data_IF_377608576385
#
_entry.id   IF_377608576385
#
_cell.length_a   1.000
_cell.length_b   1.000
_cell.length_c   1.000
_cell.angle_alpha   90.00
_cell.angle_beta   90.00
_cell.angle_gamma   90.00
#
_symmetry.space_group_name_H-M   'P 1'
#
loop_
_entity.id
_entity.type
_entity.pdbx_description
1 polymer ?
#
# COMPACT_ATOMS: atom_id res chain seq x y z
N UNK A 1 14.34 1.26 12.27
CA UNK A 1 14.79 2.06 12.14
C UNK A 1 14.82 3.09 11.46
N UNK A 2 14.23 3.01 9.90
CA UNK A 2 13.86 3.43 8.53
C UNK A 2 12.15 4.06 8.73
N UNK A 3 11.68 3.06 9.08
CA UNK A 3 10.08 4.17 9.00
C UNK A 3 10.67 5.21 9.86
N UNK A 4 11.09 5.15 11.40
CA UNK A 4 10.99 6.72 12.15
C UNK A 4 11.82 8.12 11.37
N UNK A 5 12.37 7.39 9.90
CA UNK A 5 13.15 8.62 9.54
C UNK A 5 12.05 9.24 8.24
N UNK A 6 11.77 7.90 7.75
CA UNK A 6 10.51 7.98 6.71
C UNK A 6 9.73 8.87 7.36
N UNK A 7 9.62 8.73 8.66
CA UNK A 7 8.01 9.73 9.44
C UNK A 7 8.53 10.89 9.64
N UNK A 8 9.41 11.63 9.14
CA UNK A 8 10.28 13.26 9.33
C UNK A 8 10.33 13.81 8.18
N UNK A 9 10.00 12.93 7.05
CA UNK A 9 10.20 13.97 5.64
C UNK A 9 8.59 13.67 4.78
N UNK A 10 8.29 14.65 4.39
CA UNK A 10 7.24 14.74 3.90
C UNK A 10 6.73 14.47 2.40
N UNK A 11 7.76 13.75 2.28
CA UNK A 11 7.94 12.91 0.79
C UNK A 11 7.46 11.56 0.71
N UNK A 12 6.91 11.15 1.85
CA UNK A 12 6.60 9.99 2.18
C UNK A 12 5.51 9.90 2.93
N UNK A 13 4.17 10.84 3.03
CA UNK A 13 3.10 10.58 3.66
C UNK A 13 2.14 9.46 3.36
N UNK A 14 2.57 8.72 2.66
CA UNK A 14 1.94 7.37 1.70
C UNK A 14 2.98 6.20 1.24
N UNK A 15 3.14 5.45 2.21
CA UNK A 15 3.71 4.23 2.26
C UNK A 15 3.09 2.88 2.40
N UNK A 16 3.57 2.09 1.37
CA UNK A 16 3.09 0.87 1.92
C UNK A 16 3.60 -0.27 2.86
N UNK A 17 2.89 -0.94 3.47
CA UNK A 17 3.29 -2.34 4.48
C UNK A 17 2.97 -3.39 3.88
N UNK A 18 3.25 -4.38 4.39
CA UNK A 18 2.65 -5.74 4.35
C UNK A 18 1.46 -6.05 5.32
N UNK A 19 0.49 -6.46 5.22
CA UNK A 19 -1.05 -6.63 5.82
C UNK A 19 -0.71 -7.55 6.97
N UNK A 20 0.28 -9.06 6.63
CA UNK A 20 0.75 -9.88 7.71
C UNK A 20 1.77 -9.29 8.95
N UNK A 21 2.91 -8.28 8.23
CA UNK A 21 3.71 -7.86 8.97
C UNK A 21 2.48 -6.92 9.81
N UNK A 22 2.25 -5.86 9.65
CA UNK A 22 1.22 -4.49 9.92
C UNK A 22 0.37 -5.61 11.22
N UNK A 23 -0.19 -5.88 10.70
CA UNK A 23 -1.66 -6.96 11.72
C UNK A 23 -0.36 -7.74 13.38
N UNK A 24 0.52 -8.23 13.17
CA UNK A 24 1.08 -9.05 14.41
C UNK A 24 2.25 -8.49 14.95
N UNK A 25 2.80 -7.60 14.61
CA UNK A 25 4.35 -7.03 15.31
C UNK A 25 4.03 -5.20 15.30
N UNK A 26 4.75 -4.93 15.69
CA UNK A 26 5.53 -3.34 16.39
C UNK A 26 6.42 -2.59 15.42
N UNK A 27 7.31 -3.78 14.68
CA UNK A 27 8.54 -3.13 13.98
C UNK A 27 8.23 -3.53 12.53
N UNK A 28 7.20 -2.80 12.16
CA UNK A 28 6.98 -2.89 10.61
C UNK A 28 7.58 -2.37 9.61
N UNK A 29 7.95 -2.91 8.00
CA UNK A 29 8.48 -2.32 7.18
C UNK A 29 7.97 -0.99 6.27
N UNK A 30 7.78 -0.46 6.18
CA UNK A 30 7.56 0.46 5.38
C UNK A 30 8.44 0.77 3.94
N UNK A 31 7.37 0.45 3.09
CA UNK A 31 7.99 0.06 1.25
C UNK A 31 7.45 1.37 0.46
N UNK A 32 8.49 1.89 -0.43
CA UNK A 32 8.49 2.99 -1.10
C UNK A 32 8.18 1.89 -2.25
N UNK A 33 6.72 1.94 -3.08
CA UNK A 33 6.34 1.09 -4.35
C UNK A 33 6.58 2.29 -5.24
N UNK A 34 7.19 1.58 -6.26
CA UNK A 34 7.10 2.66 -7.90
C UNK A 34 6.04 1.88 -9.14
N UNK A 35 5.44 2.38 -9.30
CA UNK A 35 4.77 2.32 -10.84
C UNK A 35 3.52 2.48 -10.47
N UNK A 36 2.47 1.25 -11.33
CA UNK A 36 1.70 1.69 -11.04
C UNK A 36 0.23 1.55 -9.92
N UNK A 37 1.19 0.70 -9.18
CA UNK A 37 0.45 0.46 -7.97
C UNK A 37 0.39 1.26 -7.29
N UNK A 38 1.71 2.32 -7.19
CA UNK A 38 1.65 3.19 -6.22
C UNK A 38 0.46 5.10 -6.74
N UNK A 39 -0.32 4.19 -7.82
CA UNK A 39 -0.87 5.24 -8.29
C UNK A 39 -2.66 4.57 -8.20
N UNK A 40 -2.99 3.69 -7.21
CA UNK A 40 -4.19 3.23 -7.31
C UNK A 40 -4.51 3.99 -5.58
N UNK A 41 -5.85 4.52 -6.01
CA UNK A 41 -6.78 4.91 -4.43
C UNK A 41 -7.38 3.98 -3.10
N UNK A 42 -7.52 4.40 -2.40
CA UNK A 42 -8.21 3.41 -1.68
C UNK A 42 -9.21 3.42 -2.00
N UNK A 43 -9.89 1.78 -1.12
CA UNK A 43 -11.11 1.58 -1.06
C UNK A 43 -11.46 0.58 -0.16
N UNK A 44 -12.51 0.78 0.73
CA UNK A 44 -12.87 -0.04 1.95
C UNK A 44 -12.75 -1.51 1.55
N UNK A 45 -13.43 -1.63 -0.08
CA UNK A 45 -14.15 -2.98 -0.65
C UNK A 45 -12.94 -2.67 -2.13
N UNK A 46 -11.96 -2.93 -1.91
CA UNK A 46 -11.27 -2.65 -3.55
C UNK A 46 -11.32 -3.68 -4.58
N UNK A 47 -11.31 -3.50 -5.61
CA UNK A 47 -11.31 -4.40 -6.92
C UNK A 47 -9.74 -4.99 -7.29
N UNK A 48 -9.26 -3.95 -6.57
CA UNK A 48 -7.40 -4.97 -6.58
C UNK A 48 -6.45 -5.31 -5.35
N UNK A 49 -5.80 -5.45 -5.00
CA UNK A 49 -4.73 -6.27 -4.14
C UNK A 49 -3.37 -6.38 -4.45
N UNK A 50 -2.85 -5.98 -3.08
CA UNK A 50 -0.93 -6.19 -3.62
C UNK A 50 -0.62 -7.09 -3.02
N UNK A 51 0.01 -8.34 -3.76
CA UNK A 51 0.47 -9.49 -3.63
C UNK A 51 1.96 -9.23 -3.85
N UNK A 52 2.58 -9.49 -2.25
CA UNK A 52 4.29 -9.27 -2.18
C UNK A 52 5.11 -10.07 -2.74
N UNK A 53 5.80 -10.03 -3.34
CA UNK A 53 6.58 -11.25 -3.65
C UNK A 53 8.35 -10.72 -3.77
N UNK A 54 9.32 -11.76 -3.43
CA UNK A 54 10.52 -11.51 -3.10
C UNK A 54 11.31 -12.19 -3.78
N UNK A 55 12.31 -11.64 -4.30
CA UNK A 55 13.24 -12.32 -5.15
C UNK A 55 14.29 -12.12 -5.28
N UNK A 56 15.48 -12.61 -6.02
CA UNK A 56 16.88 -12.53 -6.13
C UNK A 56 17.37 -10.92 -6.31
N UNK A 57 16.58 -10.05 -7.13
CA UNK A 57 16.54 -8.41 -6.65
C UNK A 57 15.56 -7.90 -6.08
N UNK A 58 14.87 -8.01 -4.93
CA UNK A 58 14.44 -7.98 -3.97
C UNK A 58 12.67 -7.94 -3.47
N UNK A 59 11.68 -7.08 -2.78
CA UNK A 59 10.82 -7.08 -2.76
C UNK A 59 10.05 -6.72 -4.05
N UNK A 60 8.70 -6.91 -4.31
CA UNK A 60 7.94 -6.93 -5.27
C UNK A 60 6.44 -6.29 -5.14
N UNK A 61 5.75 -5.30 -5.69
CA UNK A 61 4.13 -5.34 -4.79
C UNK A 61 3.50 -5.63 -6.18
N UNK A 62 3.22 -6.64 -6.82
CA UNK A 62 2.14 -7.21 -7.67
C UNK A 62 0.64 -6.58 -7.53
N UNK A 63 0.42 -5.79 -8.50
CA UNK A 63 -1.11 -5.13 -8.84
C UNK A 63 -2.34 -6.69 -9.65
N UNK A 64 -2.99 -7.13 -8.26
CA UNK A 64 -3.34 -8.24 -8.90
C UNK A 64 -5.28 -7.45 -9.02
N UNK A 65 -5.84 -8.19 -10.03
CA UNK A 65 -7.54 -8.01 -9.89
C UNK A 65 -7.80 -9.16 -8.78
N UNK A 66 -8.85 -9.00 -7.61
CA UNK A 66 -9.59 -9.20 -7.06
C UNK A 66 -11.11 -9.63 -7.70
N UNK A 67 -11.33 -9.07 -8.71
CA UNK A 67 -12.88 -9.16 -9.58
C UNK A 67 -12.33 -8.09 -10.68
N UNK A 68 -13.79 -8.82 -11.71
CA UNK A 68 -13.70 -7.76 -12.96
C UNK A 68 -13.94 -6.70 -12.73
N UNK A 69 -12.64 -6.30 -13.60
CA UNK A 69 -12.86 -4.52 -13.63
C UNK A 69 -12.99 -4.31 -15.14
N UNK A 70 -14.21 -3.32 -15.25
CA UNK A 70 -14.89 -3.07 -16.76
C UNK A 70 -13.75 -1.96 -16.90
N UNK A 71 -14.18 -1.65 -18.41
CA UNK A 71 -13.34 -0.29 -19.16
C UNK A 71 -13.93 0.56 -18.27
N UNK A 72 -12.47 1.79 -18.13
CA UNK A 72 -13.12 3.08 -17.26
C UNK A 72 -13.04 3.05 -15.81
N UNK A 73 -13.22 1.91 -15.41
CA UNK A 73 -13.64 1.34 -13.78
C UNK A 73 -12.27 1.99 -13.49
N UNK A 74 -12.20 2.59 -12.42
CA UNK A 74 -11.05 2.91 -11.55
C UNK A 74 -10.51 1.55 -10.94
N UNK A 75 -9.27 1.73 -9.99
CA UNK A 75 -8.51 0.43 -9.90
C UNK A 75 -8.03 1.06 -8.48
N UNK A 76 -8.91 0.12 -7.81
CA UNK A 76 -8.61 0.60 -6.32
C UNK A 76 -7.89 -0.28 -5.44
N UNK A 77 -7.03 0.00 -4.44
CA UNK A 77 -6.76 -1.15 -3.53
C UNK A 77 -6.79 -0.64 -1.70
N UNK A 78 -6.86 -1.57 -0.83
CA UNK A 78 -7.35 -1.07 0.65
C UNK A 78 -5.48 -1.13 1.28
N UNK A 79 -5.74 -0.10 1.75
CA UNK A 79 -4.27 0.73 2.15
C UNK A 79 -4.47 0.32 3.59
N UNK A 80 -3.53 -0.79 4.00
CA UNK A 80 -3.20 -1.20 4.97
C UNK A 80 -3.11 -0.63 6.08
N UNK A 81 -1.90 0.39 5.90
CA UNK A 81 -1.38 1.27 7.19
C UNK A 81 -2.78 2.87 7.16
N UNK A 82 -3.87 2.93 6.85
CA UNK A 82 -4.29 4.26 6.39
C UNK A 82 -4.69 4.88 7.59
N UNK A 83 -5.02 4.04 8.89
CA UNK A 83 -5.18 4.63 10.10
C UNK A 83 -3.70 5.53 10.03
N UNK A 84 -2.56 5.31 9.86
CA UNK A 84 -1.38 6.05 10.30
C UNK A 84 -1.51 7.36 8.92
N UNK A 85 -2.32 7.52 8.48
CA UNK A 85 -1.91 8.62 7.09
C UNK A 85 -2.87 10.08 7.23
N UNK A 86 -1.56 10.94 7.57
CA UNK A 86 -2.35 12.65 8.09
C UNK A 86 -3.85 12.57 8.13
N UNK A 87 -4.88 12.52 6.67
CA UNK A 87 -5.76 12.84 6.52
C UNK A 87 -6.36 11.28 5.96
N UNK A 88 -6.50 10.11 6.96
CA UNK A 88 -6.65 8.44 6.43
C UNK A 88 -8.32 8.76 6.29
N UNK A 89 -8.74 9.70 7.07
CA UNK A 89 -10.29 9.70 7.34
C UNK A 89 -11.04 10.16 6.25
N UNK A 90 -10.46 10.86 4.97
CA UNK A 90 -10.67 11.51 4.21
C UNK A 90 -10.65 10.78 2.28
N UNK A 91 -10.13 9.37 3.37
CA UNK A 91 -9.88 8.84 1.75
C UNK A 91 -11.32 7.55 1.98
N UNK A 92 -12.19 8.41 1.57
CA UNK A 92 -13.11 7.71 1.14
C UNK A 92 -13.83 6.22 0.38
#
# INVERSE_FOLDING_TARGET
>A
EQLQILNKTKVLDYYFVQPLEYATTKKIKGYFVLGLASLCNHAEDPNSYVEWIEDEVGVWSHLIAQKHIKIDQEVTLFYTNINEYPDGETFV
#
